data_IF_787907217880
#
_entry.id   IF_787907217880
#
_cell.length_a   1.000
_cell.length_b   1.000
_cell.length_c   1.000
_cell.angle_alpha   90.00
_cell.angle_beta   90.00
_cell.angle_gamma   90.00
#
_symmetry.space_group_name_H-M   'P 1'
#
loop_
_entity.id
_entity.type
_entity.pdbx_description
1 polymer ?
#
# COMPACT_ATOMS: atom_id res chain seq x y z
N UNK A 1 13.53 -0.04 4.64
CA UNK A 1 14.34 -0.78 4.98
C UNK A 1 16.12 -0.47 4.08
N UNK A 2 17.16 -0.74 5.20
CA UNK A 2 18.10 -0.46 4.40
C UNK A 2 19.31 -1.30 3.67
N UNK A 3 19.62 -1.09 2.78
CA UNK A 3 20.53 -2.23 2.14
C UNK A 3 20.35 -2.98 0.98
N UNK A 4 20.80 -3.75 -0.18
CA UNK A 4 20.75 -4.61 -0.75
C UNK A 4 19.59 -5.60 -0.63
N UNK A 5 18.24 -5.85 -1.37
CA UNK A 5 17.43 -6.81 -0.67
C UNK A 5 17.96 -8.14 -1.47
N UNK A 6 18.11 -9.08 -0.05
CA UNK A 6 18.87 -10.59 -0.61
C UNK A 6 17.30 -11.15 -0.44
N UNK A 7 16.99 -12.27 -0.95
CA UNK A 7 16.13 -13.35 -1.19
C UNK A 7 15.77 -13.34 0.45
N UNK A 8 16.28 -13.15 1.54
CA UNK A 8 15.71 -14.15 2.84
C UNK A 8 15.13 -12.79 3.25
N UNK A 9 15.73 -11.54 2.58
CA UNK A 9 14.99 -10.13 3.46
C UNK A 9 13.67 -10.16 2.58
N UNK A 10 13.34 -10.35 0.84
CA UNK A 10 12.51 -10.55 0.54
C UNK A 10 11.11 -11.83 1.00
N UNK A 11 12.05 -13.07 1.57
CA UNK A 11 10.86 -13.61 2.02
C UNK A 11 10.08 -13.28 2.84
N UNK A 12 10.84 -12.40 4.16
CA UNK A 12 10.32 -12.29 5.37
C UNK A 12 9.54 -11.33 5.03
N UNK A 13 9.34 -10.20 4.00
CA UNK A 13 8.57 -8.93 3.86
C UNK A 13 7.41 -10.22 2.82
N UNK A 14 7.25 -10.92 1.97
CA UNK A 14 6.02 -12.13 1.49
C UNK A 14 5.70 -12.65 2.74
N UNK A 15 5.96 -13.34 3.91
CA UNK A 15 5.39 -13.76 4.72
C UNK A 15 4.44 -12.64 5.47
N UNK A 16 4.74 -11.48 5.63
CA UNK A 16 4.03 -10.39 5.77
C UNK A 16 2.83 -9.56 4.86
N UNK A 17 3.25 -9.74 3.78
CA UNK A 17 2.24 -9.39 2.27
C UNK A 17 1.30 -10.16 2.09
N UNK A 18 1.10 -11.69 2.85
CA UNK A 18 0.16 -12.75 2.82
C UNK A 18 -0.48 -12.57 3.80
N UNK A 19 -0.43 -11.77 4.69
CA UNK A 19 -1.47 -11.15 5.67
C UNK A 19 -2.49 -10.11 5.22
N UNK A 20 -3.72 -10.41 5.59
CA UNK A 20 -4.70 -9.04 5.86
C UNK A 20 -4.04 -8.02 6.12
N UNK A 21 -4.31 -6.78 5.26
CA UNK A 21 -4.15 -5.62 5.64
C UNK A 21 -5.20 -4.68 4.48
N UNK A 22 -5.36 -3.09 5.04
CA UNK A 22 -6.40 -2.52 3.78
C UNK A 22 -5.43 -1.63 3.03
N UNK A 23 -3.93 -1.80 3.49
CA UNK A 23 -3.01 -0.65 3.18
C UNK A 23 -1.84 -1.27 3.65
N UNK A 24 -0.75 -1.82 2.37
CA UNK A 24 0.70 -2.15 2.61
C UNK A 24 1.40 -1.04 1.56
N UNK A 25 2.65 -0.57 2.68
CA UNK A 25 3.37 0.29 1.86
C UNK A 25 4.60 -0.54 1.92
N UNK A 26 5.25 -0.58 0.68
CA UNK A 26 6.79 -1.28 0.64
C UNK A 26 7.89 0.06 0.24
N UNK A 27 8.55 0.44 1.23
CA UNK A 27 9.43 2.10 1.15
C UNK A 27 10.63 0.84 0.96
N UNK A 28 11.01 1.33 -0.62
CA UNK A 28 12.60 0.41 -0.93
C UNK A 28 13.38 2.36 -0.99
N UNK A 29 13.41 3.31 -0.35
CA UNK A 29 14.16 4.47 -0.53
C UNK A 29 15.56 4.25 -0.26
N UNK A 30 15.88 3.21 0.59
CA UNK A 30 16.82 2.23 1.37
C UNK A 30 17.63 1.51 0.73
N UNK A 31 16.96 1.04 -0.29
CA UNK A 31 17.26 -0.34 -1.01
C UNK A 31 17.86 0.27 -2.49
N UNK A 32 19.39 -0.12 -2.46
CA UNK A 32 20.29 0.35 -3.63
C UNK A 32 20.03 -0.71 -4.76
N UNK A 33 19.84 -1.69 -4.64
CA UNK A 33 20.10 -2.75 -5.41
C UNK A 33 18.71 -4.14 -4.82
N UNK A 34 18.29 -4.62 -5.90
CA UNK A 34 17.51 -5.80 -5.69
C UNK A 34 18.03 -7.24 -6.49
N UNK A 35 18.21 -7.96 -5.90
CA UNK A 35 18.33 -9.56 -6.13
C UNK A 35 17.49 -10.09 -7.08
N UNK A 36 18.04 -10.57 -8.20
CA UNK A 36 16.90 -11.08 -8.73
C UNK A 36 15.47 -11.97 -8.43
N UNK A 37 16.10 -13.10 -7.46
CA UNK A 37 15.09 -14.35 -6.75
C UNK A 37 14.38 -12.92 -6.01
N UNK A 38 14.82 -12.07 -4.70
CA UNK A 38 14.38 -10.89 -4.56
C UNK A 38 13.11 -10.29 -5.43
N UNK A 39 13.25 -10.25 -6.62
CA UNK A 39 13.05 -9.25 -7.29
C UNK A 39 11.14 -10.63 -7.58
N UNK A 40 11.20 -11.50 -8.46
CA UNK A 40 10.26 -12.63 -8.36
C UNK A 40 9.52 -12.79 -6.87
N UNK A 41 10.12 -12.89 -5.95
CA UNK A 41 9.27 -12.72 -4.84
C UNK A 41 8.32 -11.78 -4.50
N UNK A 42 8.71 -10.66 -4.80
CA UNK A 42 8.08 -9.27 -4.82
C UNK A 42 6.89 -9.68 -5.44
N UNK A 43 7.05 -9.96 -7.14
CA UNK A 43 6.29 -10.01 -7.74
C UNK A 43 5.33 -10.40 -7.80
N UNK A 44 5.45 -12.01 -7.00
CA UNK A 44 4.83 -13.13 -7.23
C UNK A 44 3.68 -12.70 -5.78
N UNK A 45 3.84 -12.08 -5.02
CA UNK A 45 2.83 -11.85 -3.71
C UNK A 45 2.85 -10.57 -3.97
N UNK A 46 3.15 -9.69 -5.14
CA UNK A 46 1.86 -8.54 -5.53
C UNK A 46 1.15 -9.27 -6.67
N UNK A 47 1.30 -9.87 -7.53
CA UNK A 47 0.20 -10.98 -7.90
C UNK A 47 -0.66 -11.37 -7.21
N UNK A 48 0.05 -12.28 -6.03
CA UNK A 48 -0.85 -12.97 -5.00
C UNK A 48 -2.57 -12.06 -4.37
N UNK A 49 -1.53 -11.05 -3.84
CA UNK A 49 -2.77 -9.58 -3.20
C UNK A 49 -3.45 -9.31 -4.42
N UNK A 50 -3.73 -9.54 -5.42
CA UNK A 50 -4.49 -8.96 -6.49
C UNK A 50 -5.84 -9.56 -5.93
N UNK A 51 -6.03 -10.33 -5.64
CA UNK A 51 -6.95 -11.51 -5.04
C UNK A 51 -7.42 -10.81 -3.54
N UNK A 52 -6.70 -10.19 -3.08
CA UNK A 52 -7.19 -9.47 -1.57
C UNK A 52 -7.76 -8.13 -1.70
N UNK A 53 -8.72 -7.44 -0.79
CA UNK A 53 -9.04 -6.13 -1.01
C UNK A 53 -7.70 -5.62 -0.74
N UNK A 54 -6.66 -5.42 0.21
CA UNK A 54 -5.74 -4.64 0.44
C UNK A 54 -5.10 -3.84 -0.76
N UNK A 55 -4.89 -2.38 -0.41
CA UNK A 55 -3.97 -1.71 -1.46
C UNK A 55 -2.16 -1.90 -1.01
N UNK A 56 -1.25 -1.65 -2.08
CA UNK A 56 0.10 -2.30 -2.32
C UNK A 56 0.68 -0.07 -3.05
N UNK A 57 1.15 -0.16 -1.86
CA UNK A 57 1.99 1.55 -2.47
C UNK A 57 3.26 0.84 -2.69
N UNK A 58 4.42 1.20 -3.71
CA UNK A 58 5.60 1.09 -3.65
C UNK A 58 6.15 2.43 -3.57
N UNK A 59 7.11 2.69 -2.77
CA UNK A 59 7.78 3.73 -2.34
C UNK A 59 9.26 4.01 -2.61
N UNK A 60 9.92 4.67 -3.52
CA UNK A 60 11.60 5.08 -3.51
C UNK A 60 11.97 3.74 -4.47
N UNK A 61 11.55 3.25 -5.08
CA UNK A 61 11.99 2.38 -6.15
C UNK A 61 12.49 3.85 -7.35
N UNK A 62 13.99 3.57 -7.11
CA UNK A 62 14.48 4.98 -8.08
C UNK A 62 16.01 4.06 -8.96
N UNK A 63 16.01 4.51 -9.56
CA UNK A 63 16.77 4.43 -10.82
C UNK A 63 17.26 2.30 -10.95
N UNK A 64 18.06 1.68 -10.54
CA UNK A 64 17.88 0.20 -10.69
C UNK A 64 17.48 -0.89 -9.96
N UNK A 65 16.51 -0.40 -9.37
CA UNK A 65 15.25 -0.87 -8.64
C UNK A 65 14.33 -0.82 -9.37
N UNK A 66 13.73 0.48 -9.85
CA UNK A 66 12.83 0.51 -10.77
C UNK A 66 13.15 -0.06 -12.02
N UNK A 67 14.30 -0.25 -12.47
CA UNK A 67 14.54 -1.00 -13.57
C UNK A 67 14.52 -2.65 -13.55
N UNK A 68 14.96 -2.70 -12.26
CA UNK A 68 14.69 -3.95 -11.67
C UNK A 68 13.46 -4.55 -11.94
N UNK A 69 12.29 -3.98 -10.91
CA UNK A 69 10.78 -4.15 -10.95
C UNK A 69 10.12 -3.93 -12.30
N UNK A 70 10.68 -3.35 -13.06
CA UNK A 70 10.09 -3.48 -14.57
C UNK A 70 10.43 -4.50 -15.56
N UNK A 71 11.93 -4.73 -15.29
CA UNK A 71 12.53 -6.04 -15.84
C UNK A 71 11.29 -7.36 -15.47
N UNK A 72 11.12 -8.07 -14.23
CA UNK A 72 10.20 -8.90 -13.52
C UNK A 72 8.50 -8.31 -13.52
N UNK A 73 8.38 -7.08 -14.14
CA UNK A 73 6.63 -7.26 -14.37
C UNK A 73 5.68 -6.50 -13.54
N UNK A 74 6.57 -6.35 -12.02
CA UNK A 74 5.75 -5.95 -11.22
C UNK A 74 4.72 -4.56 -11.09
N UNK A 75 5.27 -3.41 -12.37
CA UNK A 75 5.09 -2.73 -12.81
C UNK A 75 3.45 -2.73 -13.81
N UNK A 76 3.50 -4.35 -14.57
CA UNK A 76 2.33 -4.77 -14.91
C UNK A 76 1.08 -4.81 -13.89
N UNK A 77 1.53 -5.34 -12.92
CA UNK A 77 0.34 -6.10 -11.69
C UNK A 77 -0.24 -4.53 -11.15
N UNK A 78 0.46 -3.59 -10.71
CA UNK A 78 0.03 -2.32 -9.79
C UNK A 78 0.04 -1.03 -11.05
N UNK A 79 -1.22 -0.61 -10.89
CA UNK A 79 -1.48 0.37 -11.55
C UNK A 79 -0.03 1.96 -11.58
N UNK A 80 -0.14 2.42 -12.34
CA UNK A 80 1.63 3.43 -12.29
C UNK A 80 0.92 4.60 -10.97
N UNK A 81 -0.29 4.62 -10.26
CA UNK A 81 -1.29 5.64 -9.25
C UNK A 81 -0.42 4.84 -7.52
N UNK A 82 -0.04 4.31 -7.90
CA UNK A 82 0.52 2.90 -6.66
C UNK A 82 2.31 2.84 -6.48
N UNK A 83 2.67 4.08 -7.18
CA UNK A 83 4.23 4.32 -7.72
C UNK A 83 4.69 5.82 -6.61
N UNK A 84 4.74 5.80 -5.43
CA UNK A 84 5.06 7.00 -4.78
C UNK A 84 6.29 7.78 -4.38
N UNK A 85 6.46 9.15 -4.86
CA UNK A 85 7.61 9.23 -4.55
C UNK A 85 8.47 9.62 -3.34
N UNK A 86 7.48 9.21 -2.10
CA UNK A 86 7.92 9.19 -0.41
C UNK A 86 7.37 8.41 0.23
N UNK A 87 7.76 8.17 1.70
CA UNK A 87 6.90 7.32 2.46
C UNK A 87 5.41 8.18 3.05
N UNK A 88 6.06 9.52 3.42
CA UNK A 88 5.08 10.66 3.57
C UNK A 88 3.99 10.37 2.42
N UNK A 89 4.10 10.75 1.02
CA UNK A 89 3.12 10.74 0.26
C UNK A 89 2.67 9.33 0.64
N UNK A 90 3.25 8.31 0.22
CA UNK A 90 2.28 7.09 0.47
C UNK A 90 1.34 6.91 2.03
N UNK A 91 1.91 7.47 3.35
CA UNK A 91 1.07 7.66 4.17
C UNK A 91 -0.03 8.44 4.52
N UNK A 92 0.19 9.63 3.25
CA UNK A 92 -0.71 10.87 3.29
C UNK A 92 -2.43 10.27 2.57
N UNK A 93 -1.58 9.41 1.47
CA UNK A 93 -2.32 8.65 0.30
C UNK A 93 -3.36 7.45 1.14
N UNK A 94 -2.53 6.93 1.95
CA UNK A 94 -3.01 5.59 2.91
C UNK A 94 -3.99 6.12 3.74
N UNK A 95 -3.76 7.14 4.57
CA UNK A 95 -4.83 8.10 5.31
C UNK A 95 -5.60 7.86 4.72
N UNK A 96 -5.67 9.13 3.95
CA UNK A 96 -7.10 9.65 3.21
C UNK A 96 -8.13 8.29 2.49
N UNK A 97 -7.58 7.33 2.21
CA UNK A 97 -8.26 6.44 1.45
C UNK A 97 -8.75 5.59 2.48
N UNK A 98 -8.14 5.36 3.93
CA UNK A 98 -8.84 4.66 5.18
C UNK A 98 -10.05 5.78 5.65
N UNK A 99 -9.70 7.18 4.97
CA UNK A 99 -10.78 7.63 6.00
C UNK A 99 -11.90 7.95 5.16
N UNK A 100 -11.60 8.07 4.01
CA UNK A 100 -13.03 7.76 2.95
C UNK A 100 -13.65 6.54 3.08
N UNK A 101 -13.43 5.49 3.49
CA UNK A 101 -13.44 4.17 3.57
C UNK A 101 -14.36 4.71 5.03
N UNK A 102 -14.59 5.24 5.52
CA UNK A 102 -14.91 5.29 7.26
C UNK A 102 -16.19 5.79 7.22
N UNK A 103 -16.68 6.52 6.07
CA UNK A 103 -18.19 7.46 6.15
C UNK A 103 -18.20 7.10 4.75
N UNK A 104 -20.11 7.71 4.79
CA UNK A 104 -21.33 8.27 5.67
C UNK A 104 -21.67 7.31 6.57
N UNK A 105 -21.47 7.56 7.68
CA UNK A 105 -22.81 7.41 8.77
C UNK A 105 -22.85 8.07 10.16
N UNK A 106 -22.71 9.58 9.51
CA UNK A 106 -23.05 10.50 10.79
C UNK A 106 -24.32 11.17 9.97
N UNK A 107 -25.50 10.46 9.66
CA UNK A 107 -26.70 10.79 10.14
C UNK A 107 -26.61 11.61 11.26
N UNK A 108 -26.14 13.00 11.32
CA UNK A 108 -26.92 13.92 12.46
C UNK A 108 -28.33 13.39 12.73
N UNK A 109 -28.92 13.42 13.34
CA UNK A 109 -30.68 13.29 13.83
C UNK A 109 -30.86 14.89 13.79
N UNK A 110 -31.92 14.82 12.44
CA UNK A 110 -32.72 16.01 12.40
C UNK A 110 -33.65 16.63 13.73
N UNK A 111 -32.97 17.45 14.30
CA UNK A 111 -34.05 18.45 14.93
C UNK A 111 -34.59 18.05 16.46
N UNK A 112 -34.13 17.98 17.68
CA UNK A 112 -34.84 18.26 18.77
C UNK A 112 -36.14 19.38 18.06
N UNK A 113 -37.21 18.56 18.58
CA UNK A 113 -38.48 18.58 18.50
C UNK A 113 -38.91 18.82 20.10
N UNK A 114 -38.47 20.29 20.56
CA UNK A 114 -38.99 20.64 21.71
C UNK A 114 -40.78 20.22 21.78
N UNK A 115 -41.01 19.71 22.27
CA UNK A 115 -42.00 19.16 22.73
C UNK A 115 -43.02 20.51 24.02
N UNK A 116 -43.35 21.20 23.63
CA UNK A 116 -43.70 22.58 24.77
C UNK A 116 -44.75 22.49 24.45
N UNK A 117 -45.41 21.68 25.41
CA UNK A 117 -47.12 21.11 26.00
C UNK A 117 -46.96 23.06 26.30
N UNK A 118 -48.88 23.02 25.39
CA UNK A 118 -49.71 23.74 26.26
C UNK A 118 -51.24 23.81 25.42
N UNK A 119 -51.63 23.15 26.09
CA UNK A 119 -52.86 23.21 26.47
C UNK A 119 -53.89 22.23 26.33
#
# INVERSE_FOLDING_TARGET
MSGPMSYGAARTIAYHMGRTYDVLILDLSDVPLMGVTASLTIEAEIRAARHRQGKIFIVGAQSQVRERLRRFHVQDVLPAENFLPSCYHALATASALLNSAAEPALSVPASARLDCGSR
#
